data_IF_182756920367
#
_entry.id   IF_182756920367
#
_cell.length_a   1.000
_cell.length_b   1.000
_cell.length_c   1.000
_cell.angle_alpha   90.00
_cell.angle_beta   90.00
_cell.angle_gamma   90.00
#
_symmetry.space_group_name_H-M   'P 1'
#
loop_
_entity.id
_entity.type
_entity.pdbx_description
1 polymer ?
#
# COMPACT_ATOMS: atom_id res chain seq x y z
N UNK A 1 -42.76 55.14 -9.09
CA UNK A 1 -42.46 53.99 -9.91
C UNK A 1 -41.41 53.27 -8.92
N UNK A 2 -41.74 52.24 -8.60
CA UNK A 2 -41.18 51.21 -8.19
C UNK A 2 -40.53 50.10 -8.64
N UNK A 3 -38.99 50.13 -8.75
CA UNK A 3 -38.37 49.16 -9.05
C UNK A 3 -37.40 47.78 -7.87
N UNK A 4 -38.28 46.99 -8.11
CA UNK A 4 -37.62 45.77 -6.73
C UNK A 4 -36.36 45.29 -7.80
N UNK A 5 -35.34 45.57 -6.99
CA UNK A 5 -33.99 44.79 -7.14
C UNK A 5 -33.90 43.81 -6.22
N UNK A 6 -34.54 42.32 -6.69
CA UNK A 6 -34.10 41.18 -6.25
C UNK A 6 -32.86 40.95 -6.41
N UNK A 7 -31.78 40.74 -5.62
CA UNK A 7 -30.84 40.15 -5.86
C UNK A 7 -30.78 38.77 -5.10
N UNK A 8 -31.03 37.93 -5.91
CA UNK A 8 -30.86 36.50 -5.56
C UNK A 8 -29.17 35.89 -5.36
N UNK A 9 -29.13 36.40 -4.28
CA UNK A 9 -27.43 35.70 -3.90
C UNK A 9 -27.65 34.47 -3.68
N UNK A 10 -26.91 33.37 -4.40
CA UNK A 10 -26.90 31.76 -4.65
C UNK A 10 -26.05 31.15 -3.83
N UNK A 11 -26.26 31.28 -2.50
CA UNK A 11 -24.70 30.47 -0.98
C UNK A 11 -24.60 29.09 -1.89
N UNK A 12 -23.46 29.30 -2.49
CA UNK A 12 -22.47 28.17 -3.42
C UNK A 12 -21.96 27.67 -2.04
N UNK A 13 -22.67 26.89 -1.16
CA UNK A 13 -21.90 26.14 -0.25
C UNK A 13 -21.08 25.13 -1.01
N UNK A 14 -20.24 25.06 -1.22
CA UNK A 14 -19.17 23.87 -1.18
C UNK A 14 -18.74 23.26 -0.44
N UNK A 15 -19.64 22.21 0.30
CA UNK A 15 -19.02 21.35 1.44
C UNK A 15 -17.63 20.88 0.88
N UNK A 16 -16.72 20.93 1.23
CA UNK A 16 -15.23 20.59 0.74
C UNK A 16 -15.63 19.39 2.28
N UNK A 17 -15.87 17.81 1.30
CA UNK A 17 -15.71 16.63 1.73
C UNK A 17 -14.00 16.49 2.01
N UNK A 18 -13.84 17.06 3.13
CA UNK A 18 -12.30 16.53 3.90
C UNK A 18 -12.54 15.05 3.57
N UNK A 19 -11.96 14.51 2.64
CA UNK A 19 -11.39 12.89 2.53
C UNK A 19 -10.64 12.73 4.09
N UNK A 20 -11.42 12.45 4.61
CA UNK A 20 -10.42 11.90 6.33
C UNK A 20 -9.42 10.72 5.91
N UNK A 21 -8.06 10.92 5.60
CA UNK A 21 -7.29 10.09 5.62
C UNK A 21 -6.71 9.60 6.78
N UNK A 22 -6.50 7.72 6.17
CA UNK A 22 -6.07 7.09 7.03
C UNK A 22 -4.92 7.09 7.53
N UNK A 23 -4.54 7.27 8.93
CA UNK A 23 -3.21 7.47 9.34
C UNK A 23 -3.04 6.51 10.28
N UNK A 24 -1.98 5.19 10.21
CA UNK A 24 -1.56 4.33 11.03
C UNK A 24 -0.48 5.10 11.87
N UNK A 25 -1.04 4.76 12.94
CA UNK A 25 -0.26 5.25 13.87
C UNK A 25 1.10 4.65 14.63
N UNK A 26 1.40 3.48 14.20
CA UNK A 26 2.39 2.23 14.00
C UNK A 26 3.31 3.01 12.77
N UNK A 27 2.75 3.41 11.71
CA UNK A 27 3.44 3.44 11.09
C UNK A 27 3.99 5.47 10.97
N UNK A 28 3.23 6.16 11.50
CA UNK A 28 3.75 7.32 11.51
C UNK A 28 4.46 7.44 12.45
N UNK A 29 4.77 6.54 13.63
CA UNK A 29 6.00 6.75 14.26
C UNK A 29 7.53 5.98 13.57
N UNK A 30 7.19 5.29 13.02
CA UNK A 30 8.18 4.58 12.48
C UNK A 30 8.70 5.45 10.86
N UNK A 31 8.02 6.33 10.50
CA UNK A 31 8.15 7.21 9.55
C UNK A 31 9.16 8.20 9.92
N UNK A 32 8.58 8.81 11.02
CA UNK A 32 9.05 9.66 11.85
C UNK A 32 10.49 9.41 12.04
N UNK A 33 10.85 7.94 12.44
CA UNK A 33 12.55 7.60 13.03
C UNK A 33 13.10 7.78 11.58
N UNK A 34 12.35 7.31 10.42
CA UNK A 34 13.07 7.25 9.27
C UNK A 34 13.47 8.14 8.79
N UNK A 35 12.74 9.69 8.71
CA UNK A 35 12.96 10.58 8.37
C UNK A 35 13.89 11.61 9.31
N UNK A 36 13.64 10.88 10.06
CA UNK A 36 15.08 11.16 11.15
C UNK A 36 16.14 11.03 10.78
N UNK A 37 16.42 9.54 10.22
CA UNK A 37 17.46 9.21 10.08
C UNK A 37 18.14 10.05 9.08
N UNK A 38 17.13 10.37 7.90
CA UNK A 38 17.37 11.01 6.66
C UNK A 38 18.08 11.98 7.19
N UNK A 39 17.16 12.86 7.76
CA UNK A 39 17.83 14.03 8.43
C UNK A 39 19.25 14.50 8.69
N UNK A 40 19.15 13.44 9.75
CA UNK A 40 20.99 13.45 10.09
C UNK A 40 22.43 13.10 8.85
N UNK A 41 21.81 11.84 8.41
CA UNK A 41 22.42 11.02 7.45
C UNK A 41 22.89 12.51 6.39
N UNK A 42 22.23 12.67 5.99
CA UNK A 42 22.10 13.17 4.12
C UNK A 42 22.75 14.86 4.62
N UNK A 43 22.95 15.33 6.15
CA UNK A 43 23.87 16.51 6.02
C UNK A 43 25.31 16.17 6.05
N UNK A 44 25.62 15.02 6.29
CA UNK A 44 27.68 14.53 5.77
C UNK A 44 27.66 14.83 4.24
N UNK A 45 26.55 14.41 3.22
CA UNK A 45 27.01 14.58 1.85
C UNK A 45 26.65 15.75 1.24
N UNK A 46 26.64 17.04 2.21
CA UNK A 46 26.45 18.20 1.88
C UNK A 46 27.88 18.92 1.14
N UNK A 47 29.40 18.44 2.12
CA UNK A 47 30.04 19.37 1.79
C UNK A 47 30.94 18.76 0.55
N UNK A 48 30.36 17.19 -0.58
CA UNK A 48 31.01 17.22 -1.21
C UNK A 48 30.75 18.06 -2.75
N UNK A 49 32.07 18.22 -3.58
CA UNK A 49 32.22 19.15 -4.70
C UNK A 49 31.17 18.69 -5.97
N UNK A 50 31.28 17.21 -6.24
CA UNK A 50 30.41 16.74 -7.48
C UNK A 50 29.01 16.63 -7.41
N UNK A 51 28.52 16.99 -8.21
CA UNK A 51 27.03 16.19 -8.17
C UNK A 51 26.92 14.44 -8.04
N UNK A 52 27.81 14.16 -8.88
CA UNK A 52 28.24 12.90 -9.07
C UNK A 52 28.56 12.09 -7.38
N UNK A 53 29.75 12.76 -6.40
CA UNK A 53 29.73 12.23 -5.48
C UNK A 53 28.38 12.31 -4.29
N UNK A 54 27.65 13.29 -4.29
CA UNK A 54 27.02 13.65 -3.50
C UNK A 54 25.88 12.83 -3.85
N UNK A 55 25.12 12.56 -4.89
CA UNK A 55 24.35 11.03 -5.21
C UNK A 55 24.51 9.74 -4.86
N UNK A 56 26.36 9.55 -5.07
CA UNK A 56 27.01 8.48 -4.94
C UNK A 56 26.62 8.31 -3.43
N UNK A 57 26.86 9.32 -2.64
CA UNK A 57 26.79 9.43 -0.70
C UNK A 57 25.32 9.40 -0.25
N UNK A 58 24.22 9.97 -0.98
CA UNK A 58 22.91 9.82 -0.48
C UNK A 58 22.25 8.79 -1.08
N UNK A 59 22.83 7.66 -2.15
CA UNK A 59 22.34 6.30 -2.50
C UNK A 59 23.18 5.51 -1.33
N UNK A 60 23.85 5.72 -0.68
CA UNK A 60 24.51 4.42 0.66
C UNK A 60 23.78 5.09 1.53
N UNK A 61 23.26 6.01 2.01
CA UNK A 61 22.22 6.66 3.10
C UNK A 61 21.07 6.01 3.04
N UNK A 62 20.77 5.97 1.34
CA UNK A 62 19.22 5.43 1.31
C UNK A 62 19.49 3.90 1.38
N UNK A 63 20.55 3.30 1.02
CA UNK A 63 20.64 1.94 1.42
C UNK A 63 20.49 1.25 3.12
N UNK A 64 21.16 2.38 3.55
CA UNK A 64 21.17 2.11 5.40
C UNK A 64 20.01 2.67 5.53
N UNK A 65 19.79 3.42 5.28
CA UNK A 65 17.88 3.46 5.55
C UNK A 65 16.84 2.62 5.56
N UNK A 66 17.01 1.53 4.43
CA UNK A 66 16.34 0.57 4.05
C UNK A 66 16.45 -0.73 4.58
N UNK A 67 18.04 -1.01 4.91
CA UNK A 67 18.45 -1.85 6.07
C UNK A 67 17.51 -1.57 7.11
N UNK A 68 18.20 -0.50 7.93
CA UNK A 68 17.29 -0.06 9.21
C UNK A 68 15.94 0.16 9.61
N UNK A 69 15.59 0.97 8.06
CA UNK A 69 14.19 1.41 8.27
C UNK A 69 13.95 0.87 6.84
N UNK A 70 13.41 -0.20 6.65
CA UNK A 70 12.78 -0.60 5.34
C UNK A 70 11.37 -0.22 4.87
N UNK A 71 11.12 0.45 3.81
CA UNK A 71 9.81 0.66 3.62
C UNK A 71 8.45 0.15 3.42
N UNK A 72 8.04 0.49 4.15
CA UNK A 72 6.22 -0.50 4.18
C UNK A 72 5.88 -0.67 2.53
N UNK A 73 5.34 -2.09 2.87
CA UNK A 73 5.34 -2.39 0.87
C UNK A 73 6.87 -3.03 0.57
N UNK A 74 8.16 -2.76 1.09
CA UNK A 74 9.17 -3.39 0.26
C UNK A 74 9.02 -4.58 0.37
N UNK A 75 9.91 -5.81 0.14
CA UNK A 75 10.43 -7.10 0.34
C UNK A 75 10.93 -7.26 1.79
N UNK A 76 11.63 -6.24 1.81
CA UNK A 76 12.19 -6.78 3.04
C UNK A 76 11.84 -6.20 4.37
N UNK A 77 10.60 -4.84 4.38
CA UNK A 77 9.89 -5.14 5.37
C UNK A 77 8.98 -6.48 5.16
N UNK A 78 8.14 -6.75 4.21
CA UNK A 78 7.25 -7.91 4.05
C UNK A 78 8.18 -9.22 5.30
N UNK A 79 9.38 -9.30 4.38
CA UNK A 79 9.73 -10.98 4.83
C UNK A 79 9.97 -10.54 6.37
N UNK A 80 10.63 -9.17 6.83
CA UNK A 80 10.49 -9.22 8.49
C UNK A 80 9.14 -9.42 9.53
N UNK A 81 8.37 -8.66 8.66
CA UNK A 81 7.10 -9.03 9.21
C UNK A 81 6.23 -10.16 9.08
N UNK A 82 6.31 -10.52 8.14
CA UNK A 82 5.40 -11.63 7.98
C UNK A 82 6.22 -13.14 7.60
N UNK A 83 7.04 -13.11 7.67
CA UNK A 83 8.70 -14.36 7.19
C UNK A 83 8.11 -15.39 8.72
N UNK A 84 7.63 -16.25 8.63
CA UNK A 84 7.12 -17.67 9.63
C UNK A 84 5.73 -17.84 10.04
N UNK A 85 4.70 -16.38 9.63
CA UNK A 85 3.72 -17.41 9.89
C UNK A 85 3.04 -18.64 9.15
N UNK A 86 2.44 -18.93 10.14
CA UNK A 86 1.31 -20.06 9.40
C UNK A 86 0.21 -19.57 8.30
N UNK A 87 -0.29 -20.62 7.60
CA UNK A 87 -1.45 -20.57 6.30
C UNK A 87 -2.69 -19.29 7.30
N UNK A 88 -3.04 -19.61 8.64
CA UNK A 88 -3.77 -19.41 9.32
C UNK A 88 -3.43 -17.72 9.68
N UNK A 89 -2.77 -17.43 10.12
CA UNK A 89 -1.97 -16.19 10.46
C UNK A 89 -1.65 -15.54 9.58
N UNK A 90 -1.62 -15.98 8.44
CA UNK A 90 -1.17 -15.00 6.78
C UNK A 90 -2.80 -14.76 6.14
N UNK A 91 -3.66 -15.56 6.46
CA UNK A 91 -5.35 -15.26 5.81
C UNK A 91 -6.03 -14.22 7.11
N UNK A 92 -5.61 -14.96 8.00
CA UNK A 92 -6.00 -13.29 9.09
C UNK A 92 -5.10 -11.95 8.39
N UNK A 93 -4.51 -11.84 8.69
CA UNK A 93 -3.55 -10.56 7.96
C UNK A 93 -3.87 -10.12 6.60
N UNK A 94 -4.30 -11.17 5.88
CA UNK A 94 -4.69 -10.54 4.63
C UNK A 94 -5.63 -10.24 4.40
N UNK A 95 -6.93 -10.77 5.64
CA UNK A 95 -8.01 -9.62 6.16
C UNK A 95 -7.92 -8.52 6.25
N UNK A 96 -6.90 -8.18 7.05
CA UNK A 96 -6.30 -7.02 7.76
C UNK A 96 -5.67 -5.91 6.86
N UNK A 97 -5.22 -6.58 5.80
CA UNK A 97 -4.65 -5.49 4.80
C UNK A 97 -5.39 -5.50 3.88
N UNK A 98 -6.29 -6.31 3.46
CA UNK A 98 -7.50 -5.93 2.89
C UNK A 98 -8.63 -4.63 3.29
N UNK A 99 -8.49 -4.64 4.28
CA UNK A 99 -9.50 -3.55 5.26
C UNK A 99 -8.69 -2.36 5.34
N UNK A 100 -7.61 -2.51 5.10
CA UNK A 100 -6.44 -1.30 5.35
C UNK A 100 -6.43 -1.03 3.96
N UNK A 101 -6.47 -1.47 2.86
CA UNK A 101 -6.24 -1.64 1.79
C UNK A 101 -7.32 -0.63 1.16
N UNK A 102 -8.37 -0.87 1.30
CA UNK A 102 -10.25 -0.22 1.44
C UNK A 102 -10.18 1.53 1.47
N UNK A 103 -9.28 1.41 2.76
CA UNK A 103 -9.07 3.22 3.33
C UNK A 103 -7.82 3.93 2.81
N UNK A 104 -6.84 3.37 2.28
CA UNK A 104 -5.58 3.70 1.96
C UNK A 104 -5.69 4.59 0.80
N UNK A 105 -4.52 5.81 0.66
CA UNK A 105 -4.58 6.26 -0.53
C UNK A 105 -4.11 5.92 -1.84
N UNK A 106 -4.88 6.09 -2.72
CA UNK A 106 -4.69 5.66 -3.90
C UNK A 106 -3.08 6.32 -4.66
N UNK A 107 -3.08 7.25 -4.55
CA UNK A 107 -1.80 8.00 -4.86
C UNK A 107 -0.30 7.92 -4.13
N UNK A 108 0.77 8.79 -4.24
CA UNK A 108 1.68 9.37 -3.61
C UNK A 108 1.47 9.32 -1.93
N UNK A 109 2.06 9.19 -1.21
CA UNK A 109 2.18 9.15 -0.06
C UNK A 109 2.60 10.73 0.54
N UNK A 110 2.26 11.34 1.26
CA UNK A 110 2.14 12.83 1.61
C UNK A 110 2.51 13.04 2.81
N UNK A 111 1.78 11.96 3.64
CA UNK A 111 2.36 12.01 5.50
C UNK A 111 2.98 11.31 5.72
N UNK A 112 3.34 11.52 7.26
CA UNK A 112 4.07 10.14 7.72
C UNK A 112 2.78 9.27 8.58
N UNK A 113 2.44 8.50 8.32
CA UNK A 113 1.54 7.48 9.30
C UNK A 113 0.54 6.83 7.66
N UNK A 114 0.51 7.94 6.30
CA UNK A 114 0.06 7.40 5.83
C UNK A 114 0.17 6.29 4.68
N UNK A 115 -0.79 4.97 4.53
CA UNK A 115 -0.88 4.55 3.85
C UNK A 115 -0.74 4.42 2.23
N UNK A 116 0.08 3.90 1.32
CA UNK A 116 -0.69 3.71 0.00
C UNK A 116 -0.81 2.61 -0.86
N UNK A 117 -1.83 2.36 -1.28
CA UNK A 117 -3.09 1.37 -1.66
C UNK A 117 -1.82 0.25 -2.53
N UNK A 118 -0.82 0.80 -3.47
CA UNK A 118 0.04 0.18 -3.74
C UNK A 118 0.99 -0.54 -2.54
N UNK A 119 1.34 -0.13 -1.43
CA UNK A 119 2.42 -0.59 -0.87
C UNK A 119 1.83 -1.46 -0.01
N UNK A 120 0.28 -1.77 0.44
CA UNK A 120 -0.52 -2.43 1.06
C UNK A 120 -0.70 -3.51 0.63
N UNK A 121 -1.00 -2.93 -1.08
CA UNK A 121 -0.66 -4.64 -2.40
C UNK A 121 0.33 -4.95 -2.54
N UNK A 122 1.31 -3.98 -2.01
CA UNK A 122 2.91 -5.32 -2.34
C UNK A 122 2.98 -6.38 -0.96
N UNK A 123 2.94 -5.51 0.05
CA UNK A 123 2.53 -6.39 1.59
C UNK A 123 1.91 -8.07 0.98
N UNK A 124 0.20 -7.83 0.64
CA UNK A 124 -0.30 -8.63 0.52
C UNK A 124 0.32 -9.78 -0.82
N UNK A 125 0.63 -9.59 -1.64
CA UNK A 125 1.48 -10.33 -2.96
C UNK A 125 2.66 -11.09 -2.01
N UNK A 126 2.97 -10.27 -1.12
CA UNK A 126 4.24 -10.81 -1.01
C UNK A 126 3.67 -11.88 0.53
N UNK A 127 3.00 -11.69 0.74
CA UNK A 127 2.38 -13.11 1.38
C UNK A 127 1.76 -14.04 0.91
N UNK A 128 0.86 -14.02 -0.37
CA UNK A 128 0.38 -14.61 -1.60
C UNK A 128 1.81 -15.43 -1.78
N UNK A 129 2.78 -15.22 -2.44
CA UNK A 129 3.83 -15.82 -2.70
C UNK A 129 4.49 -16.79 -2.02
N UNK A 130 4.99 -15.91 -1.24
CA UNK A 130 6.51 -16.68 0.29
C UNK A 130 5.38 -17.80 1.47
N UNK A 131 4.28 -17.51 1.44
CA UNK A 131 3.08 -18.48 2.51
C UNK A 131 2.07 -19.21 1.67
N UNK A 132 1.43 -18.94 0.46
CA UNK A 132 0.50 -19.45 -0.66
C UNK A 132 0.94 -19.82 -1.63
N UNK A 133 3.02 -19.80 -2.05
CA UNK A 133 3.19 -20.26 -3.34
C UNK A 133 2.64 -19.73 -4.73
N UNK A 134 1.89 -18.90 -4.54
CA UNK A 134 1.47 -17.80 -5.91
C UNK A 134 1.41 -16.81 -5.79
N UNK A 135 1.94 -16.60 -7.11
CA UNK A 135 2.26 -14.82 -8.00
C UNK A 135 1.08 -14.42 -8.06
N UNK A 136 1.20 -12.76 -7.35
CA UNK A 136 -0.33 -12.38 -8.07
C UNK A 136 0.00 -11.41 -9.39
N UNK A 137 -0.84 -11.55 -9.97
CA UNK A 137 -0.06 -11.29 -11.71
C UNK A 137 -0.99 -9.57 -11.58
N UNK A 138 -2.25 -9.69 -11.14
CA UNK A 138 -2.27 -8.22 -10.49
C UNK A 138 -2.88 -7.90 -9.31
N UNK A 139 -3.03 -6.23 -8.66
CA UNK A 139 -2.92 -5.67 -8.00
C UNK A 139 -4.11 -6.26 -7.04
N UNK A 140 -5.09 -6.51 -7.79
CA UNK A 140 -6.64 -6.74 -7.31
C UNK A 140 -6.43 -8.42 -6.59
N UNK A 141 -6.00 -9.03 -7.39
CA UNK A 141 -5.51 -10.53 -6.68
C UNK A 141 -5.14 -11.04 -5.83
N UNK A 142 -4.03 -9.51 -5.30
CA UNK A 142 -3.58 -10.12 -4.28
C UNK A 142 -4.54 -10.42 -2.78
N UNK A 143 -5.88 -10.22 -2.63
CA UNK A 143 -6.69 -10.40 -1.93
C UNK A 143 -7.81 -11.35 -2.28
N UNK A 144 -7.71 -12.20 -2.87
CA UNK A 144 -8.02 -13.26 -3.31
C UNK A 144 -7.59 -14.54 -2.79
N UNK A 145 -8.02 -15.36 -2.79
CA UNK A 145 -7.55 -17.12 -2.77
C UNK A 145 -8.11 -18.35 -3.51
N UNK A 146 -7.61 -19.50 -4.05
CA UNK A 146 -9.00 -20.27 -4.85
C UNK A 146 -9.78 -21.02 -3.86
N UNK A 147 -11.35 -20.50 -4.89
CA UNK A 147 -12.26 -20.72 -3.52
C UNK A 147 -12.57 -22.94 -3.03
N UNK A 148 -12.59 -23.25 -2.36
CA UNK A 148 -12.21 -24.61 -1.50
C UNK A 148 -13.07 -25.10 -2.62
N UNK A 149 -14.42 -24.92 -3.41
CA UNK A 149 -15.05 -25.73 -3.87
C UNK A 149 -15.23 -25.75 -5.56
N UNK A 150 -13.53 -25.38 -5.71
CA UNK A 150 -13.19 -25.55 -7.45
C UNK A 150 -13.62 -27.02 -7.62
N UNK A 151 -14.13 -27.38 -8.90
CA UNK A 151 -14.13 -28.86 -9.57
C UNK A 151 -12.76 -29.41 -10.06
N UNK A 152 -12.37 -30.69 -9.93
CA UNK A 152 -10.93 -30.79 -10.24
C UNK A 152 -11.24 -30.29 -12.01
N UNK A 153 -10.74 -30.28 -12.32
CA UNK A 153 -10.45 -30.22 -14.21
C UNK A 153 -11.34 -29.08 -14.66
N UNK A 154 -12.21 -28.13 -13.94
CA UNK A 154 -12.54 -26.94 -14.41
C UNK A 154 -11.40 -26.41 -15.18
N UNK A 155 -12.28 -25.74 -16.62
CA UNK A 155 -11.34 -24.44 -17.30
C UNK A 155 -11.19 -23.43 -16.62
N UNK A 156 -12.24 -23.17 -15.82
CA UNK A 156 -12.50 -21.77 -15.22
C UNK A 156 -12.01 -22.14 -14.01
N UNK A 157 -11.13 -21.08 -13.61
CA UNK A 157 -10.48 -21.12 -11.89
C UNK A 157 -11.10 -19.92 -11.31
N UNK A 158 -12.00 -20.04 -9.93
CA UNK A 158 -12.62 -19.67 -9.29
C UNK A 158 -11.81 -18.92 -7.87
N UNK A 159 -11.43 -17.45 -7.87
CA UNK A 159 -11.02 -16.86 -6.97
C UNK A 159 -11.87 -16.24 -6.15
N UNK A 160 -11.92 -16.63 -4.78
CA UNK A 160 -12.83 -15.93 -3.57
C UNK A 160 -11.86 -15.11 -3.20
N UNK A 161 -12.58 -14.03 -2.65
CA UNK A 161 -12.17 -12.67 -2.19
C UNK A 161 -12.06 -13.02 -0.38
N UNK A 162 -10.92 -12.76 0.23
CA UNK A 162 -10.28 -12.43 1.59
C UNK A 162 -11.30 -12.01 2.41
N UNK A 163 -12.18 -12.94 2.95
CA UNK A 163 -12.59 -12.13 4.04
C UNK A 163 -13.84 -11.58 3.52
N UNK A 164 -14.63 -11.64 2.46
CA UNK A 164 -15.61 -11.29 1.17
C UNK A 164 -16.07 -12.16 0.62
N UNK A 165 -17.40 -11.88 0.21
CA UNK A 165 -18.39 -12.35 -0.82
C UNK A 165 -17.94 -12.38 -1.91
N UNK A 166 -16.97 -12.04 -2.65
CA UNK A 166 -16.98 -11.74 -4.05
C UNK A 166 -16.09 -12.97 -4.65
N UNK A 167 -16.46 -13.02 -6.01
CA UNK A 167 -15.99 -14.25 -6.43
C UNK A 167 -15.44 -13.53 -7.91
N UNK A 168 -14.34 -13.74 -8.41
CA UNK A 168 -13.74 -13.78 -9.64
C UNK A 168 -13.67 -14.67 -10.60
N UNK A 169 -13.89 -14.83 -11.68
CA UNK A 169 -13.82 -15.94 -12.15
C UNK A 169 -12.59 -15.85 -13.46
N UNK A 170 -11.68 -16.36 -13.87
CA UNK A 170 -10.77 -16.48 -15.03
C UNK A 170 -10.50 -17.95 -15.71
N UNK A 171 -10.79 -17.81 -16.42
CA UNK A 171 -10.25 -18.63 -17.59
C UNK A 171 -8.74 -19.32 -17.67
N UNK A 172 -8.38 -20.66 -18.04
CA UNK A 172 -6.72 -20.45 -18.27
C UNK A 172 -6.25 -19.87 -19.35
N UNK A 173 -7.39 -19.48 -20.32
CA UNK A 173 -6.99 -19.02 -21.44
C UNK A 173 -6.23 -17.67 -21.54
N UNK A 174 -6.72 -16.82 -20.03
CA UNK A 174 -6.84 -15.38 -20.07
C UNK A 174 -5.73 -14.88 -19.60
N UNK A 175 -4.35 -14.75 -19.95
CA UNK A 175 -3.00 -14.36 -19.55
C UNK A 175 -3.79 -12.54 -20.27
N UNK A 176 -4.30 -12.17 -19.11
CA UNK A 176 -4.89 -10.73 -19.30
C UNK A 176 -4.44 -10.10 -17.75
#
# INVERSE_FOLDING_TARGET
>A
MKIFSLIFVMLLSTSAFAVERYIDKAQESYDMKRAEYFKTARSSCSHLKTVGERRTCERKITDKADEKYPPRGSSAYSKKNYSGMSKDQAVAKLIELKSIYEKAHGGSKAYPGELTKNAVEAEASWIQENIFGRRTLSSSLSFYLPCEKQLAGSPIRKYCEIGGDKVLEGSIYSTE
#
